data_IF_447909640270
#
_entry.id   IF_447909640270
#
_cell.length_a   1.000
_cell.length_b   1.000
_cell.length_c   1.000
_cell.angle_alpha   90.00
_cell.angle_beta   90.00
_cell.angle_gamma   90.00
#
_symmetry.space_group_name_H-M   'P 1'
#
loop_
_entity.id
_entity.type
_entity.pdbx_description
1 polymer ?
#
# COMPACT_ATOMS: atom_id res chain seq x y z
N UNK A 1 -1.93 17.25 -22.88
CA UNK A 1 -1.72 16.87 -21.66
C UNK A 1 -0.25 17.50 -21.88
N UNK A 2 -0.23 18.61 -20.94
CA UNK A 2 1.23 19.40 -20.81
C UNK A 2 2.22 18.39 -19.87
N UNK A 3 3.28 17.75 -20.59
CA UNK A 3 4.20 16.93 -19.70
C UNK A 3 5.44 17.54 -18.63
N UNK A 4 5.24 19.07 -18.49
CA UNK A 4 5.77 20.00 -18.22
C UNK A 4 6.08 19.58 -16.98
N UNK A 5 5.66 18.67 -15.97
CA UNK A 5 5.91 18.50 -14.41
C UNK A 5 7.18 17.02 -15.24
N UNK A 6 7.02 16.26 -15.39
CA UNK A 6 7.94 15.22 -16.27
C UNK A 6 9.12 16.29 -17.09
N UNK A 7 8.83 16.90 -18.03
CA UNK A 7 9.75 17.67 -18.48
C UNK A 7 11.08 18.14 -17.65
N UNK A 8 10.02 19.14 -16.74
CA UNK A 8 10.99 19.71 -15.50
C UNK A 8 12.12 18.84 -14.61
N UNK A 9 11.75 17.63 -14.24
CA UNK A 9 12.18 16.47 -13.44
C UNK A 9 13.47 16.25 -14.17
N UNK A 10 12.78 15.62 -15.88
CA UNK A 10 13.93 14.97 -16.52
C UNK A 10 14.93 15.87 -17.36
N UNK A 11 14.87 17.53 -16.83
CA UNK A 11 16.16 18.07 -17.02
C UNK A 11 17.13 18.01 -16.31
N UNK A 12 17.02 17.38 -15.19
CA UNK A 12 17.78 17.23 -13.83
C UNK A 12 18.19 15.73 -13.86
N UNK A 13 18.24 14.87 -14.93
CA UNK A 13 18.63 13.24 -14.80
C UNK A 13 20.13 13.38 -15.45
N UNK A 14 20.63 14.63 -16.27
CA UNK A 14 21.55 14.86 -16.97
C UNK A 14 22.77 15.37 -16.05
N UNK A 15 22.17 15.60 -15.04
CA UNK A 15 23.31 16.17 -13.54
C UNK A 15 23.85 15.05 -12.72
N UNK A 16 22.87 13.97 -12.84
CA UNK A 16 23.45 12.71 -11.49
C UNK A 16 24.38 11.49 -12.66
N UNK A 17 25.55 12.14 -12.08
CA UNK A 17 26.62 11.02 -12.47
C UNK A 17 26.37 10.08 -11.49
N UNK A 18 25.81 8.54 -11.92
CA UNK A 18 26.18 7.35 -11.75
C UNK A 18 27.54 6.80 -11.51
N UNK A 19 28.32 7.38 -10.90
CA UNK A 19 29.46 6.81 -10.59
C UNK A 19 29.74 6.90 -9.43
N UNK A 20 29.58 5.56 -8.67
CA UNK A 20 29.13 4.44 -7.15
C UNK A 20 27.76 5.03 -6.43
N UNK A 21 26.73 3.71 -7.20
CA UNK A 21 26.08 4.04 -6.19
C UNK A 21 26.42 2.91 -5.67
N UNK A 22 27.09 2.99 -4.45
CA UNK A 22 27.23 2.10 -3.32
C UNK A 22 25.60 2.18 -2.82
N UNK A 23 25.19 0.38 -2.24
CA UNK A 23 24.16 0.25 -2.04
C UNK A 23 23.98 1.46 -0.36
N UNK A 24 22.76 1.69 -0.63
CA UNK A 24 22.67 2.81 0.23
C UNK A 24 22.30 1.62 1.42
N UNK A 25 23.41 1.41 2.30
CA UNK A 25 23.08 0.65 3.29
C UNK A 25 22.69 1.07 4.63
N UNK A 26 20.97 1.16 5.38
CA UNK A 26 20.39 1.54 6.45
C UNK A 26 18.78 1.00 6.66
N UNK A 27 18.71 1.18 7.72
CA UNK A 27 17.48 0.47 8.29
C UNK A 27 16.18 1.01 7.52
N UNK A 28 15.96 2.64 7.09
CA UNK A 28 15.07 2.87 6.35
C UNK A 28 14.84 2.36 4.81
N UNK A 29 15.67 1.82 4.39
CA UNK A 29 15.28 1.29 2.60
C UNK A 29 15.02 -0.18 3.05
N UNK A 30 14.95 -0.47 4.49
CA UNK A 30 14.45 -1.85 4.29
C UNK A 30 13.10 -2.29 5.20
N UNK A 31 12.67 -1.26 5.54
CA UNK A 31 11.40 -1.30 6.56
C UNK A 31 10.06 -1.09 5.58
N UNK A 32 9.93 -0.80 4.18
CA UNK A 32 8.36 -0.73 3.84
C UNK A 32 8.50 -2.90 3.09
N UNK A 33 9.68 -3.44 3.22
CA UNK A 33 9.35 -4.65 2.51
C UNK A 33 9.38 -5.79 3.66
N UNK A 34 10.09 -5.28 4.81
CA UNK A 34 10.43 -6.17 6.02
C UNK A 34 8.53 -5.79 6.56
N UNK A 35 7.88 -4.85 6.57
CA UNK A 35 6.28 -4.50 6.86
C UNK A 35 5.27 -5.35 5.78
N UNK A 36 5.48 -5.62 4.80
CA UNK A 36 4.81 -6.21 4.04
C UNK A 36 5.38 -7.66 4.13
N UNK A 37 6.12 -8.18 4.57
CA UNK A 37 6.20 -9.34 4.36
C UNK A 37 5.70 -9.55 5.77
N UNK A 38 6.28 -9.00 7.46
CA UNK A 38 5.35 -9.19 8.15
C UNK A 38 4.03 -9.24 7.75
N UNK A 39 2.99 -8.71 7.51
CA UNK A 39 2.06 -8.62 6.87
C UNK A 39 1.17 -9.61 6.35
N UNK A 40 2.03 -10.13 4.89
CA UNK A 40 2.12 -11.15 4.71
C UNK A 40 1.87 -12.56 5.45
N UNK A 41 2.80 -12.89 6.71
CA UNK A 41 3.05 -13.64 7.41
C UNK A 41 2.04 -13.72 8.49
N UNK A 42 1.09 -12.55 9.58
CA UNK A 42 0.28 -12.29 10.17
C UNK A 42 -1.22 -12.65 9.49
N UNK A 43 -1.21 -12.20 8.57
CA UNK A 43 -2.14 -12.58 7.58
C UNK A 43 -2.66 -13.70 6.66
N UNK A 44 -1.45 -14.67 6.16
CA UNK A 44 -1.82 -15.88 5.60
C UNK A 44 -1.56 -15.42 4.36
N UNK A 45 -1.32 -14.39 3.86
CA UNK A 45 -1.47 -14.11 1.95
C UNK A 45 -0.85 -14.50 1.37
N UNK A 46 -0.72 -15.32 0.51
CA UNK A 46 -0.75 -16.14 -0.51
C UNK A 46 0.27 -15.20 -1.27
N UNK A 47 -0.23 -13.73 -1.45
CA UNK A 47 0.35 -13.13 -3.06
C UNK A 47 0.96 -11.80 -2.42
N UNK A 48 1.81 -11.33 -2.20
CA UNK A 48 2.24 -9.81 -1.85
C UNK A 48 1.47 -8.65 -2.43
N UNK A 49 1.07 -9.29 -3.83
CA UNK A 49 0.40 -7.82 -4.54
C UNK A 49 -0.83 -7.66 -4.17
N UNK A 50 -1.29 -8.61 -2.68
CA UNK A 50 -2.87 -8.54 -2.33
C UNK A 50 -2.74 -7.46 -1.35
N UNK A 51 -1.59 -7.01 -0.82
CA UNK A 51 -0.77 -5.97 -0.17
C UNK A 51 -1.02 -4.39 -0.60
N UNK A 52 -1.62 -3.65 -0.02
CA UNK A 52 -1.14 -2.16 -0.55
C UNK A 52 -1.21 -1.06 0.56
N UNK A 53 0.35 -0.69 0.09
CA UNK A 53 0.90 -0.35 1.95
C UNK A 53 0.41 1.66 1.52
N UNK A 54 0.26 2.02 2.51
CA UNK A 54 -0.36 3.58 2.27
C UNK A 54 -1.04 3.98 2.46
N UNK A 55 -1.90 5.43 2.71
CA UNK A 55 -3.27 6.15 2.30
C UNK A 55 -3.55 6.21 0.79
N UNK A 56 -2.80 6.79 -0.17
CA UNK A 56 -2.85 6.79 -1.38
C UNK A 56 -3.46 5.67 -2.03
N UNK A 57 -2.91 4.34 -1.86
CA UNK A 57 -2.65 2.56 -2.62
C UNK A 57 -4.34 2.46 -1.73
N UNK A 58 -4.41 2.25 -0.57
CA UNK A 58 -5.89 1.91 0.67
C UNK A 58 -6.56 2.51 -0.14
N UNK A 59 -6.48 3.97 -0.28
CA UNK A 59 -7.68 5.15 -0.62
C UNK A 59 -8.14 4.63 -2.07
N UNK A 60 -7.48 4.45 -2.81
CA UNK A 60 -7.42 3.65 -4.29
C UNK A 60 -8.29 2.17 -4.32
N UNK A 61 -8.00 1.55 -3.73
CA UNK A 61 -8.59 0.36 -3.59
C UNK A 61 -10.27 0.17 -2.86
N UNK A 62 -10.51 0.97 -1.94
CA UNK A 62 -11.58 1.28 -1.26
C UNK A 62 -12.63 2.05 -2.66
N UNK A 63 -11.80 2.83 -3.31
CA UNK A 63 -12.67 3.40 -4.18
C UNK A 63 -13.07 2.73 -5.63
N UNK A 64 -12.02 1.56 -6.02
CA UNK A 64 -12.86 0.92 -6.80
C UNK A 64 -12.86 -0.84 -6.51
N UNK A 65 -12.53 -1.45 -5.64
CA UNK A 65 -12.71 -3.03 -5.24
C UNK A 65 -13.34 -2.86 -3.60
N UNK A 66 -13.30 -4.29 -3.16
CA UNK A 66 -13.70 -4.13 -1.80
C UNK A 66 -12.71 -4.85 -1.04
N UNK A 67 -11.68 -4.31 -0.33
CA UNK A 67 -10.58 -4.92 0.32
C UNK A 67 -12.10 -5.59 1.39
N UNK A 68 -10.78 -6.66 1.78
CA UNK A 68 -11.46 -7.24 3.13
C UNK A 68 -11.05 -7.08 4.65
N UNK A 69 -10.20 -6.45 4.62
CA UNK A 69 -9.54 -5.68 5.89
C UNK A 69 -8.66 -4.54 5.44
N UNK A 70 -8.57 -3.01 5.84
CA UNK A 70 -7.88 -2.16 5.97
C UNK A 70 -7.42 -2.50 7.49
N UNK A 71 -5.53 -2.15 7.60
CA UNK A 71 -4.84 -1.92 8.71
C UNK A 71 -4.87 -0.50 9.09
N UNK A 72 -4.75 0.18 10.13
CA UNK A 72 -4.51 0.95 10.80
C UNK A 72 -3.34 1.26 11.77
N UNK A 73 -2.51 2.35 11.57
CA UNK A 73 -1.82 2.71 12.82
C UNK A 73 -2.22 2.55 13.99
N UNK A 74 -3.11 3.60 14.06
CA UNK A 74 -4.02 4.07 15.18
C UNK A 74 -5.62 4.81 14.75
N UNK A 75 -6.73 4.70 15.10
CA UNK A 75 -7.82 5.04 15.10
C UNK A 75 -7.93 6.48 15.15
N UNK A 76 -7.49 7.01 15.39
CA UNK A 76 -7.43 8.57 16.08
C UNK A 76 -6.37 9.29 15.05
N UNK A 77 -5.51 8.55 14.01
CA UNK A 77 -5.04 9.15 12.91
C UNK A 77 -5.42 10.38 11.95
N UNK A 78 -5.52 11.76 12.01
CA UNK A 78 -5.70 13.03 11.35
C UNK A 78 -5.97 12.05 9.88
N UNK A 79 -4.82 11.88 9.25
CA UNK A 79 -4.58 11.38 7.95
C UNK A 79 -5.52 10.34 7.34
N UNK A 80 -5.55 9.61 8.27
CA UNK A 80 -6.96 8.29 7.97
C UNK A 80 -8.42 8.38 8.22
N UNK A 81 -8.96 9.92 8.44
CA UNK A 81 -9.97 10.49 8.26
C UNK A 81 -10.93 9.79 7.14
N UNK A 82 -10.07 10.10 5.52
CA UNK A 82 -11.20 9.80 4.45
C UNK A 82 -11.03 8.21 4.58
N UNK A 83 -10.39 7.52 4.80
CA UNK A 83 -10.21 5.84 4.57
C UNK A 83 -11.05 5.21 5.41
N UNK A 84 -10.90 6.16 6.85
CA UNK A 84 -12.09 5.21 7.66
C UNK A 84 -13.36 5.73 7.07
N UNK A 85 -14.02 6.65 6.65
CA UNK A 85 -15.15 7.09 6.34
C UNK A 85 -15.23 6.07 4.79
N UNK A 86 -14.27 5.90 4.00
CA UNK A 86 -15.05 4.74 3.02
C UNK A 86 -14.81 3.98 2.81
N UNK A 87 -13.86 2.87 4.23
CA UNK A 87 -14.23 1.89 4.89
C UNK A 87 -15.61 1.37 5.65
N UNK A 88 -15.94 2.29 6.04
CA UNK A 88 -17.31 2.14 7.29
C UNK A 88 -18.26 2.11 5.97
N UNK A 89 -18.51 3.40 4.88
CA UNK A 89 -19.42 3.20 3.55
C UNK A 89 -19.28 1.32 2.92
N UNK A 90 -18.47 1.07 2.69
CA UNK A 90 -17.85 0.19 2.16
C UNK A 90 -18.11 -1.56 2.89
N UNK A 91 -18.54 -1.20 3.87
CA UNK A 91 -18.58 -2.42 5.07
C UNK A 91 -17.42 -2.62 5.11
N UNK A 92 -16.50 -2.09 4.79
CA UNK A 92 -14.97 -3.16 4.64
C UNK A 92 -14.36 -2.92 6.50
N UNK A 93 -13.67 -4.11 6.78
CA UNK A 93 -13.35 -4.17 8.45
C UNK A 93 -12.16 -3.62 8.58
N UNK A 94 -12.38 -2.44 9.71
CA UNK A 94 -10.94 -1.72 10.05
C UNK A 94 -10.49 -2.88 11.15
N UNK A 95 -8.80 -2.84 11.34
CA UNK A 95 -8.08 -3.33 12.49
C UNK A 95 -6.64 -2.64 12.75
N UNK A 96 -6.56 -2.40 14.20
CA UNK A 96 -5.22 -1.94 14.63
C UNK A 96 -4.18 -2.78 14.30
N UNK A 97 -2.96 -2.12 13.99
CA UNK A 97 -1.67 -2.80 13.61
C UNK A 97 -0.33 -1.98 13.84
N UNK A 98 -0.21 -2.38 14.61
CA UNK A 98 1.27 -1.46 15.22
C UNK A 98 2.54 -1.55 14.49
N UNK A 99 2.35 -3.16 14.12
CA UNK A 99 4.04 -3.43 13.23
C UNK A 99 4.12 -3.16 12.02
N UNK A 100 4.11 -1.89 11.47
CA UNK A 100 4.13 -0.98 10.48
C UNK A 100 4.60 -0.23 10.49
N UNK A 101 5.51 0.59 9.59
CA UNK A 101 5.60 1.93 9.25
C UNK A 101 5.00 3.07 8.56
N UNK A 102 3.58 2.27 7.82
CA UNK A 102 2.53 3.16 6.85
C UNK A 102 1.40 3.35 8.23
N UNK A 103 0.89 3.71 7.74
CA UNK A 103 -0.15 4.74 8.65
C UNK A 103 -1.54 3.62 8.25
N UNK A 104 -1.48 3.44 6.97
CA UNK A 104 -2.50 2.22 7.00
C UNK A 104 -2.25 1.05 5.73
N UNK A 105 -2.74 0.13 5.41
CA UNK A 105 -2.39 -0.55 4.36
C UNK A 105 -3.81 -1.76 3.98
N UNK A 106 -4.17 -1.78 2.90
CA UNK A 106 -5.18 -2.52 2.23
C UNK A 106 -5.03 -4.05 2.01
N UNK A 107 -5.51 -5.16 2.50
CA UNK A 107 -5.99 -6.11 2.55
C UNK A 107 -6.80 -6.72 1.03
N UNK A 108 -6.47 -7.40 -0.38
CA UNK A 108 -7.60 -7.44 -1.04
C UNK A 108 -7.50 -8.74 -0.97
N UNK A 109 -8.68 -9.33 -1.35
CA UNK A 109 -8.73 -10.60 -1.20
C UNK A 109 -8.53 -10.92 -2.86
N UNK A 110 -7.90 -12.28 -2.80
CA UNK A 110 -8.08 -13.13 -4.22
C UNK A 110 -9.28 -13.14 -5.10
N UNK A 111 -9.42 -12.60 -6.13
CA UNK A 111 -10.73 -12.55 -7.25
C UNK A 111 -10.31 -14.23 -7.20
N UNK A 112 -11.63 -14.92 -6.74
CA UNK A 112 -12.04 -16.24 -7.23
C UNK A 112 -12.18 -16.07 -9.06
N UNK A 113 -11.11 -17.24 -9.16
CA UNK A 113 -11.46 -17.07 -11.00
C UNK A 113 -12.74 -17.68 -11.27
N UNK A 114 -13.07 -17.49 -12.46
CA UNK A 114 -14.47 -17.55 -12.83
C UNK A 114 -14.70 -19.42 -12.98
N UNK A 115 -13.89 -20.31 -12.59
CA UNK A 115 -13.75 -21.41 -12.57
C UNK A 115 -14.51 -22.70 -11.78
N UNK A 116 -14.56 -21.64 -10.64
CA UNK A 116 -14.91 -22.29 -9.17
C UNK A 116 -16.46 -22.63 -9.42
N UNK A 117 -17.60 -22.11 -10.38
CA UNK A 117 -19.05 -22.64 -10.74
C UNK A 117 -18.66 -24.14 -11.23
N UNK A 118 -18.64 -25.12 -9.95
CA UNK A 118 -19.15 -26.19 -10.38
C UNK A 118 -20.33 -25.99 -10.39
N UNK A 119 -21.15 -26.35 -11.52
CA UNK A 119 -22.67 -26.37 -11.87
C UNK A 119 -22.64 -27.70 -12.65
#
# INVERSE_FOLDING_TARGET
MSNLFLDEISKHFSLIEINNIEPLEGEVLNTGMKDVKSIQKDFNISNINLIKPGVGEATRVLLRRLPWLILVDRINNPVLKPVLLLAEEKGTEVQVYSKMSYSCCGLIKPSKNKNDICI
#
